data_IF_807691659013
#
_entry.id   IF_807691659013
#
_cell.length_a   1.000
_cell.length_b   1.000
_cell.length_c   1.000
_cell.angle_alpha   90.00
_cell.angle_beta   90.00
_cell.angle_gamma   90.00
#
_symmetry.space_group_name_H-M   'P 1'
#
loop_
_entity.id
_entity.type
_entity.pdbx_description
1 polymer ?
#
# COMPACT_ATOMS: atom_id res chain seq x y z
N UNK A 1 17.22 -18.32 5.25
CA UNK A 1 17.52 -16.32 4.77
C UNK A 1 17.64 -15.76 6.11
N UNK A 2 17.32 -15.91 7.28
CA UNK A 2 17.53 -15.31 8.56
C UNK A 2 16.46 -14.46 8.75
N UNK A 3 15.57 -14.94 7.72
CA UNK A 3 13.71 -13.97 7.94
C UNK A 3 13.17 -14.59 8.77
N UNK A 4 12.31 -14.50 9.74
CA UNK A 4 11.45 -14.91 10.89
C UNK A 4 10.25 -14.65 10.03
N UNK A 5 9.51 -15.55 9.60
CA UNK A 5 7.96 -16.12 8.70
C UNK A 5 7.00 -16.61 9.97
N UNK A 6 5.80 -16.32 9.39
CA UNK A 6 4.96 -16.80 10.86
C UNK A 6 3.81 -17.30 9.75
N UNK A 7 3.01 -18.53 9.44
CA UNK A 7 1.70 -18.65 8.89
C UNK A 7 1.78 -20.44 8.41
N UNK A 8 0.84 -20.28 7.57
CA UNK A 8 -0.39 -19.28 6.73
C UNK A 8 -1.29 -19.01 8.11
N UNK A 9 -1.71 -18.13 7.98
CA UNK A 9 -2.73 -17.59 9.24
C UNK A 9 -3.56 -17.05 8.21
N UNK A 10 -5.05 -17.61 8.88
CA UNK A 10 -6.18 -17.02 8.61
C UNK A 10 -6.07 -15.23 7.98
N UNK A 11 -6.57 -15.06 6.28
CA UNK A 11 -6.88 -13.45 5.94
C UNK A 11 -7.50 -12.50 6.33
N UNK A 12 -8.61 -13.47 6.84
CA UNK A 12 -10.02 -12.46 7.93
C UNK A 12 -9.25 -12.14 9.49
N UNK A 13 -8.23 -12.52 9.45
CA UNK A 13 -7.47 -12.16 11.17
C UNK A 13 -6.36 -11.55 10.47
N UNK A 14 -5.17 -11.54 10.08
CA UNK A 14 -4.29 -11.29 9.85
C UNK A 14 -3.86 -9.65 9.69
N UNK A 15 -4.89 -8.95 9.06
CA UNK A 15 -4.86 -7.47 9.36
C UNK A 15 -5.10 -6.56 10.27
N UNK A 16 -5.70 -7.51 11.08
CA UNK A 16 -5.94 -6.67 12.46
C UNK A 16 -4.97 -6.73 13.06
N UNK A 17 -4.52 -8.29 13.01
CA UNK A 17 -2.98 -8.53 14.05
C UNK A 17 -1.81 -7.65 13.50
N UNK A 18 -1.37 -7.62 12.19
CA UNK A 18 -0.83 -6.91 11.69
C UNK A 18 -0.73 -4.83 11.68
N UNK A 19 -2.29 -4.43 11.65
CA UNK A 19 -2.65 -3.07 12.32
C UNK A 19 -2.12 -3.02 13.74
N UNK A 20 -1.94 -3.96 14.60
CA UNK A 20 -1.86 -4.21 15.82
C UNK A 20 -0.71 -4.55 16.25
N UNK A 21 0.48 -4.32 15.49
CA UNK A 21 1.93 -4.60 15.82
C UNK A 21 2.48 -5.87 15.62
N UNK A 22 1.76 -6.52 15.56
CA UNK A 22 1.95 -8.27 15.60
C UNK A 22 3.01 -8.50 14.77
N UNK A 23 3.08 -8.15 13.40
CA UNK A 23 3.85 -8.25 12.33
C UNK A 23 4.52 -7.01 11.28
N UNK A 24 5.47 -7.06 11.03
CA UNK A 24 6.26 -5.80 10.49
C UNK A 24 5.47 -5.73 9.36
N UNK A 25 5.01 -7.02 8.17
CA UNK A 25 4.49 -7.11 7.10
C UNK A 25 3.65 -8.04 6.83
N UNK A 26 2.68 -8.13 6.34
CA UNK A 26 1.53 -9.18 5.63
C UNK A 26 2.21 -9.20 4.50
N UNK A 27 2.15 -10.64 4.07
CA UNK A 27 2.36 -11.39 2.41
C UNK A 27 1.09 -11.88 2.16
N UNK A 28 0.25 -11.19 0.83
CA UNK A 28 -1.12 -11.56 0.35
C UNK A 28 -0.28 -12.65 -0.73
N UNK A 29 -1.71 -13.15 -1.25
CA UNK A 29 -1.49 -14.70 -2.11
C UNK A 29 -1.65 -14.18 -3.69
N UNK A 30 -2.62 -12.96 -3.69
CA UNK A 30 -3.57 -12.87 -4.56
C UNK A 30 -3.97 -11.47 -4.48
N UNK A 31 -4.66 -10.63 -5.47
CA UNK A 31 -4.66 -8.72 -5.66
C UNK A 31 -5.71 -8.61 -4.28
N UNK A 32 -6.83 -9.55 -4.37
CA UNK A 32 -8.09 -8.87 -3.55
C UNK A 32 -7.75 -9.32 -2.42
N UNK A 33 -6.75 -10.39 -1.67
CA UNK A 33 -6.54 -11.06 -0.64
C UNK A 33 -5.77 -9.79 0.50
N UNK A 34 -5.20 -8.76 -0.44
CA UNK A 34 -4.18 -7.69 -0.05
C UNK A 34 -5.20 -6.18 -0.35
N UNK A 35 -5.47 -6.16 -1.50
CA UNK A 35 -6.19 -4.49 -1.70
C UNK A 35 -7.13 -4.51 -1.23
N UNK A 36 -8.55 -5.75 -0.69
CA UNK A 36 -9.23 -5.59 -0.07
C UNK A 36 -9.36 -4.85 1.41
N UNK A 37 -8.75 -5.54 2.55
CA UNK A 37 -8.41 -5.08 3.24
C UNK A 37 -7.47 -3.45 3.45
N UNK A 38 -6.18 -3.32 2.57
CA UNK A 38 -5.89 -1.67 2.42
C UNK A 38 -7.36 -0.88 2.43
N UNK A 39 -8.01 -0.80 1.00
CA UNK A 39 -8.80 -0.23 0.61
C UNK A 39 -10.28 0.19 1.27
N UNK A 40 -10.25 -0.60 2.67
CA UNK A 40 -11.17 -0.43 3.64
C UNK A 40 -10.55 0.01 4.81
N UNK A 41 -9.41 -0.01 5.10
CA UNK A 41 -8.25 0.56 6.60
C UNK A 41 -8.27 1.83 6.08
N UNK A 42 -7.90 2.16 4.90
CA UNK A 42 -7.32 3.64 4.12
C UNK A 42 -7.39 3.81 2.84
N UNK A 43 -8.50 4.04 2.37
CA UNK A 43 -8.92 4.55 1.03
C UNK A 43 -7.97 5.53 0.47
N UNK A 44 -8.05 6.54 1.25
CA UNK A 44 -7.41 7.88 0.62
C UNK A 44 -5.57 7.78 0.52
N UNK A 45 -5.10 7.02 1.68
CA UNK A 45 -3.80 7.15 1.13
C UNK A 45 -2.63 6.15 1.15
N UNK A 46 -3.38 5.15 0.92
CA UNK A 46 -2.71 3.99 0.67
C UNK A 46 -2.36 4.40 -0.79
N UNK A 47 -1.15 4.23 -1.22
CA UNK A 47 0.35 4.05 -2.00
C UNK A 47 0.62 2.89 -1.70
N UNK A 48 0.74 2.42 -3.47
CA UNK A 48 2.08 1.03 -4.13
C UNK A 48 2.82 1.65 -4.11
N UNK A 49 3.93 0.68 -4.07
CA UNK A 49 5.63 0.52 -3.81
C UNK A 49 6.05 -0.04 -4.95
N UNK A 50 6.82 -0.45 -5.52
CA UNK A 50 7.85 -1.43 -6.19
C UNK A 50 8.32 -1.54 -5.66
N UNK A 51 9.25 -2.37 -5.14
CA UNK A 51 10.17 -3.49 -4.66
C UNK A 51 11.32 -3.97 -5.31
N UNK A 52 12.77 -3.56 -5.21
CA UNK A 52 13.08 -4.54 -6.06
C UNK A 52 14.06 -3.36 -7.77
N UNK A 53 13.26 -2.26 -7.91
CA UNK A 53 13.85 -1.57 -8.98
C UNK A 53 15.44 -0.74 -8.54
N UNK A 54 15.69 -0.68 -9.30
CA UNK A 54 17.15 0.42 -9.23
C UNK A 54 16.69 1.86 -9.25
N UNK A 55 15.47 2.27 -9.03
CA UNK A 55 14.73 3.66 -8.76
C UNK A 55 13.62 3.73 -7.81
N UNK A 56 12.93 3.96 -7.37
CA UNK A 56 11.95 4.38 -6.02
C UNK A 56 10.96 4.96 -6.90
N UNK A 57 10.05 3.88 -7.26
CA UNK A 57 8.58 4.06 -7.92
C UNK A 57 7.33 3.83 -6.71
N UNK A 58 6.69 4.84 -6.78
CA UNK A 58 5.47 4.74 -6.02
C UNK A 58 4.44 5.25 -7.18
N UNK A 59 2.86 4.95 -6.57
CA UNK A 59 2.06 4.93 -7.56
C UNK A 59 0.77 5.44 -6.52
N UNK A 60 -0.35 5.63 -7.24
CA UNK A 60 -1.62 5.72 -6.34
C UNK A 60 -2.29 4.12 -6.11
N UNK A 61 -3.08 4.06 -5.31
CA UNK A 61 -3.65 3.03 -5.35
C UNK A 61 -5.52 2.80 -6.07
N UNK A 62 -5.71 3.75 -6.75
CA UNK A 62 -7.20 3.86 -7.67
C UNK A 62 -6.50 3.43 -9.02
N UNK A 63 -7.92 2.87 -9.18
CA UNK A 63 -7.98 2.49 -10.94
C UNK A 63 -8.18 3.55 -11.77
N UNK A 64 -8.60 3.49 -12.78
CA UNK A 64 -8.66 4.18 -13.81
C UNK A 64 -9.76 5.21 -13.59
N UNK A 65 -10.43 5.05 -13.23
CA UNK A 65 -12.30 6.14 -12.17
C UNK A 65 -12.84 6.41 -13.83
N UNK A 66 -13.37 5.97 -14.65
CA UNK A 66 -14.18 6.02 -15.84
C UNK A 66 -14.80 6.89 -15.71
N UNK A 67 -15.61 6.43 -14.48
CA UNK A 67 -17.50 7.39 -14.40
C UNK A 67 -17.13 8.58 -13.47
N UNK A 68 -15.65 9.05 -13.73
CA UNK A 68 -15.22 10.82 -13.14
C UNK A 68 -14.37 11.04 -14.50
N UNK A 69 -14.34 10.70 -15.24
CA UNK A 69 -13.33 11.19 -16.44
C UNK A 69 -13.70 12.57 -17.06
N UNK A 70 -12.87 13.33 -16.81
CA UNK A 70 -12.86 14.49 -17.80
C UNK A 70 -14.23 15.84 -16.55
N UNK A 71 -14.32 15.23 -15.73
CA UNK A 71 -15.38 15.89 -14.83
C UNK A 71 -14.37 16.90 -13.81
N UNK A 72 -13.25 17.14 -13.53
CA UNK A 72 -12.98 17.85 -12.43
C UNK A 72 -13.06 17.14 -10.98
N UNK A 73 -13.49 15.72 -10.98
CA UNK A 73 -14.07 16.05 -9.28
C UNK A 73 -12.65 14.68 -8.64
N UNK A 74 -11.58 14.10 -9.09
CA UNK A 74 -10.72 13.20 -8.84
C UNK A 74 -10.28 13.84 -7.65
N UNK A 75 -10.41 12.95 -6.47
CA UNK A 75 -9.37 13.32 -5.05
C UNK A 75 -7.80 13.13 -5.67
N UNK A 76 -6.99 14.17 -5.37
CA UNK A 76 -5.60 14.30 -5.53
C UNK A 76 -4.83 13.73 -4.00
N UNK A 77 -5.35 13.02 -3.11
CA UNK A 77 -5.22 12.58 -2.15
C UNK A 77 -3.82 11.91 -1.91
N UNK A 78 -4.55 10.82 -2.83
CA UNK A 78 -3.68 9.27 -3.04
C UNK A 78 -2.33 10.09 -3.60
N UNK A 79 -2.45 10.78 -4.51
CA UNK A 79 -1.16 11.38 -5.59
C UNK A 79 -0.51 12.09 -4.69
N UNK A 80 -0.88 12.70 -3.86
CA UNK A 80 -0.30 13.50 -3.23
C UNK A 80 0.86 12.79 -1.81
N UNK A 81 0.00 12.09 -1.20
CA UNK A 81 0.67 10.47 -0.32
C UNK A 81 1.70 9.99 -1.34
N UNK A 82 1.69 9.62 -2.24
CA UNK A 82 2.25 9.00 -3.34
C UNK A 82 3.60 9.61 -3.87
N UNK A 83 3.64 10.87 -3.75
CA UNK A 83 4.72 11.73 -3.93
C UNK A 83 5.68 12.47 -2.11
N UNK A 84 4.66 11.90 -1.90
CA UNK A 84 5.40 12.61 0.27
C UNK A 84 6.22 10.70 0.00
N UNK A 85 5.89 9.65 0.20
CA UNK A 85 6.31 8.56 0.48
C UNK A 85 7.38 8.23 -0.96
N UNK A 86 7.30 8.87 -1.53
CA UNK A 86 8.88 8.85 -2.52
C UNK A 86 9.79 9.94 -2.33
N UNK A 87 9.30 11.06 -1.56
CA UNK A 87 10.52 11.85 -1.31
C UNK A 87 11.04 11.58 0.09
N UNK A 88 10.07 10.77 0.87
CA UNK A 88 10.83 10.17 2.47
C UNK A 88 11.75 8.90 1.79
N UNK A 89 11.37 8.29 0.62
CA UNK A 89 12.23 7.03 0.69
C UNK A 89 13.47 7.36 0.15
N UNK A 90 13.72 8.49 -1.17
CA UNK A 90 14.77 9.26 -1.65
C UNK A 90 16.14 9.80 -0.52
N UNK A 91 15.08 11.18 0.25
CA UNK A 91 16.06 11.50 0.99
C UNK A 91 16.25 10.68 2.70
N UNK A 92 15.74 9.80 3.18
CA UNK A 92 15.61 9.06 4.32
C UNK A 92 15.95 7.91 3.94
N UNK A 93 15.61 7.32 3.08
CA UNK A 93 16.13 6.11 3.03
C UNK A 93 14.87 4.64 3.68
N UNK A 94 13.87 5.37 3.97
CA UNK A 94 13.31 4.55 4.92
C UNK A 94 11.42 4.96 4.34
N UNK A 95 10.90 4.11 4.50
CA UNK A 95 9.46 4.11 4.52
C UNK A 95 9.22 5.38 5.81
N UNK A 96 8.55 6.11 5.67
CA UNK A 96 8.03 7.25 6.58
C UNK A 96 6.47 6.17 7.48
#
# INVERSE_FOLDING_TARGET
MGITVNGPIPADTIFNQNIDGHYDVCIAMYHDQGHIPIKVHDWKKSVSINLGLPFVRTSVDHGTAFDISGKGIADHISMMESIKVAVSIVSDGVLP
#
